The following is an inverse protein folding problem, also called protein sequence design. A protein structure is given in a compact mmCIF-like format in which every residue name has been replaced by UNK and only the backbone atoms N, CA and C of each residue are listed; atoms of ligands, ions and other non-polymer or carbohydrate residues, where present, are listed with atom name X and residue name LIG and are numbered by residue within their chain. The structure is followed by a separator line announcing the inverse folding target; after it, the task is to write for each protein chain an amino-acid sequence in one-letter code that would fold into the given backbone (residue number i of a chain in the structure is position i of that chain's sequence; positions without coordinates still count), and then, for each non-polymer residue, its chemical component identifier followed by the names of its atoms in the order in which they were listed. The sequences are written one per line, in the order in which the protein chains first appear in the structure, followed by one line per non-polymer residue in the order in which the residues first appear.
data_IF_253638261423
#
_entry.id   IF_253638261423
#
_cell.length_a   1.000
_cell.length_b   1.000
_cell.length_c   1.000
_cell.angle_alpha   90.00
_cell.angle_beta   90.00
_cell.angle_gamma   90.00
#
_symmetry.space_group_name_H-M   'P 1'
#
loop_
_entity.id
_entity.type
_entity.pdbx_description
1 polymer ?
#
# COMPACT_ATOMS: atom_id res chain seq x y z
N UNK A 1 19.53 6.97 -0.45
CA UNK A 1 18.18 8.07 0.18
C UNK A 1 18.47 7.68 1.36
N UNK A 2 18.56 8.78 2.06
CA UNK A 2 18.70 8.95 3.43
C UNK A 2 17.25 9.60 3.30
N UNK A 3 15.99 8.96 3.92
CA UNK A 3 14.80 9.86 4.68
C UNK A 3 14.93 10.29 5.67
N UNK A 4 14.76 11.46 5.92
CA UNK A 4 14.94 12.32 6.60
C UNK A 4 13.96 11.88 8.06
N UNK A 5 14.55 11.51 9.07
CA UNK A 5 13.94 10.65 10.23
C UNK A 5 12.52 11.55 10.20
N UNK A 6 12.47 12.73 10.31
CA UNK A 6 10.85 13.46 10.42
C UNK A 6 10.23 13.63 9.21
N UNK A 7 10.43 12.98 8.07
CA UNK A 7 9.24 12.42 7.12
C UNK A 7 8.78 10.51 7.79
N UNK A 8 9.69 10.08 8.00
CA UNK A 8 9.50 8.72 8.79
C UNK A 8 8.53 8.96 9.80
N UNK A 9 8.63 10.03 10.72
CA UNK A 9 7.64 10.22 11.93
C UNK A 9 5.38 10.72 11.47
N UNK A 10 6.25 11.66 10.29
CA UNK A 10 4.98 12.29 9.87
C UNK A 10 4.34 10.98 8.85
N UNK A 11 4.99 10.14 8.34
CA UNK A 11 4.40 8.72 7.88
C UNK A 11 3.94 8.14 8.91
N UNK A 12 4.71 7.79 9.74
CA UNK A 12 3.76 6.73 10.80
C UNK A 12 2.99 7.39 11.87
N UNK A 13 2.87 8.87 11.93
CA UNK A 13 1.63 9.00 12.28
C UNK A 13 0.33 9.36 11.32
N UNK A 14 0.58 9.92 9.99
CA UNK A 14 -0.61 9.79 9.39
C UNK A 14 -1.50 8.12 9.54
N UNK A 15 -0.36 6.97 9.17
CA UNK A 15 -0.65 5.80 9.32
C UNK A 15 -1.28 5.73 10.17
N UNK A 16 -0.35 5.62 11.63
CA UNK A 16 -1.77 5.45 12.75
C UNK A 16 -2.60 5.75 13.25
N UNK A 17 -2.38 7.30 12.94
CA UNK A 17 -3.76 8.38 13.98
C UNK A 17 -4.94 8.21 13.00
N UNK A 18 -4.94 8.23 11.25
CA UNK A 18 -5.66 8.24 10.71
C UNK A 18 -5.81 7.49 9.91
N UNK A 19 -5.14 5.81 9.75
CA UNK A 19 -5.51 4.82 9.29
C UNK A 19 -5.50 5.09 7.81
N UNK A 20 -4.89 5.73 7.41
CA UNK A 20 -4.50 6.21 6.02
C UNK A 20 -4.26 5.71 5.01
N UNK A 21 -4.44 4.89 3.89
CA UNK A 21 -3.65 4.03 2.53
C UNK A 21 -2.22 4.25 2.64
N UNK A 22 -1.30 3.51 2.20
CA UNK A 22 0.48 3.99 1.63
C UNK A 22 0.05 5.07 0.45
N UNK A 23 -1.19 5.32 -0.74
CA UNK A 23 -1.09 5.87 -2.05
C UNK A 23 -1.59 7.22 -1.19
N UNK A 24 -2.31 7.43 -0.35
CA UNK A 24 -2.91 8.69 0.36
C UNK A 24 -2.04 9.64 1.17
N UNK A 25 -0.99 8.88 1.60
CA UNK A 25 -0.05 9.52 2.41
C UNK A 25 1.09 9.72 1.40
N UNK A 26 1.62 8.79 0.36
CA UNK A 26 2.01 9.40 -0.99
C UNK A 26 1.97 10.25 -1.83
N UNK A 27 0.61 10.36 -1.92
CA UNK A 27 -0.01 11.89 -2.32
C UNK A 27 0.09 12.88 -1.71
N UNK A 28 0.21 12.93 -0.22
CA UNK A 28 -0.26 13.77 0.64
C UNK A 28 1.04 14.25 0.85
N UNK A 29 2.17 13.80 0.83
CA UNK A 29 3.47 13.91 1.73
C UNK A 29 4.53 14.47 0.30
N UNK A 30 3.37 14.19 -1.20
CA UNK A 30 4.98 14.17 -2.30
C UNK A 30 5.58 13.25 -2.66
N UNK A 31 5.60 12.17 -1.91
CA UNK A 31 6.76 11.05 -2.09
C UNK A 31 6.10 9.59 -2.54
N UNK A 32 7.09 8.76 -3.37
CA UNK A 32 7.29 8.06 -3.93
C UNK A 32 6.14 6.53 -3.21
N UNK A 33 4.82 6.49 -3.33
CA UNK A 33 4.46 5.15 -2.72
C UNK A 33 5.53 3.90 -1.98
N UNK A 34 6.71 3.61 -2.84
CA UNK A 34 7.67 2.46 -2.46
C UNK A 34 8.12 3.13 -1.10
N UNK A 35 8.24 4.60 -1.10
CA UNK A 35 9.62 5.41 0.22
C UNK A 35 7.93 4.90 1.42
N UNK A 36 6.94 5.01 1.45
CA UNK A 36 5.73 5.18 2.33
C UNK A 36 5.91 3.51 2.45
N UNK A 37 6.31 2.44 1.53
CA UNK A 37 5.91 1.31 1.82
C UNK A 37 7.22 0.83 2.52
N UNK A 38 8.91 1.16 2.36
CA UNK A 38 9.47 1.26 3.12
C UNK A 38 9.76 1.58 4.25
N UNK A 39 8.87 2.21 4.67
CA UNK A 39 9.19 2.84 5.99
C UNK A 39 8.30 2.14 6.86
N UNK A 40 7.02 1.77 6.63
CA UNK A 40 6.11 0.83 6.76
C UNK A 40 6.63 -0.33 7.33
N UNK A 41 7.24 -0.91 5.85
CA UNK A 41 7.90 -2.12 6.32
C UNK A 41 8.98 -2.46 7.24
N UNK A 42 10.03 -1.67 7.44
CA UNK A 42 11.02 -1.11 8.70
C UNK A 42 10.30 -0.73 9.97
N UNK A 43 9.30 -0.52 10.12
CA UNK A 43 8.35 -0.31 11.59
C UNK A 43 7.49 -1.69 11.81
N UNK A 44 7.44 -2.95 10.70
CA UNK A 44 6.96 -3.98 11.09
C UNK A 44 5.48 -4.06 10.16
N UNK A 45 4.91 -3.13 9.98
CA UNK A 45 3.69 -3.50 9.75
C UNK A 45 3.41 -4.25 8.30
N UNK A 46 2.50 -4.92 7.99
CA UNK A 46 1.99 -5.91 7.14
C UNK A 46 1.65 -5.03 5.45
N UNK A 47 2.42 -5.64 4.66
CA UNK A 47 2.25 -4.85 3.26
C UNK A 47 0.37 -5.22 3.46
N UNK A 48 -0.01 -3.87 2.65
CA UNK A 48 -1.45 -3.92 2.19
C UNK A 48 -1.27 -4.61 0.92
N UNK A 49 -1.58 -5.46 0.68
CA UNK A 49 -1.82 -6.29 -0.82
C UNK A 49 -3.08 -5.27 -1.29
N UNK A 50 -2.94 -4.83 -2.30
CA UNK A 50 -4.01 -4.38 -3.16
C UNK A 50 -4.96 -5.23 -3.05
N UNK A 51 -5.82 -4.69 -2.58
CA UNK A 51 -7.36 -5.46 -2.87
C UNK A 51 -7.35 -6.25 -4.55
N UNK A 52 -7.45 -7.69 -3.92
CA UNK A 52 -6.97 -7.94 -5.49
C UNK A 52 -8.15 -8.04 -6.02
N UNK A 53 -8.60 -7.12 -6.95
CA UNK A 53 -9.72 -7.09 -7.57
C UNK A 53 -9.94 -8.07 -8.53
N UNK A 54 -11.31 -8.65 -8.38
CA UNK A 54 -11.66 -9.57 -9.25
C UNK A 54 -11.05 -9.65 -10.38
N UNK A 55 -10.74 -9.98 -10.44
CA UNK A 55 -10.54 -10.53 -12.71
C UNK A 55 -11.70 -10.98 -13.29
N UNK A 56 -11.23 -9.78 -14.95
CA UNK A 56 -12.59 -10.41 -15.15
C UNK A 56 -12.68 -11.10 -15.68
N UNK A 57 -11.87 -12.25 -15.47
CA UNK A 57 -12.07 -13.87 -15.84
C UNK A 57 -12.67 -14.51 -15.40
N UNK A 58 -12.92 -14.26 -13.54
CA UNK A 58 -13.97 -14.90 -12.94
C UNK A 58 -15.39 -15.59 -13.24
N UNK A 59 -16.07 -14.69 -13.76
CA UNK A 59 -16.78 -15.34 -13.96
C UNK A 59 -17.17 -16.69 -15.26
N UNK A 60 -15.75 -16.22 -16.03
CA UNK A 60 -16.18 -16.99 -16.98
C UNK A 60 -14.87 -18.33 -17.32
N UNK A 61 -14.08 -18.73 -15.94
CA UNK A 61 -13.40 -20.12 -15.17
C UNK A 61 -14.43 -21.32 -15.37
N UNK A 62 -15.59 -21.43 -15.14
CA UNK A 62 -16.42 -22.43 -15.48
C UNK A 62 -16.71 -23.12 -16.69
N UNK A 63 -16.72 -22.24 -17.49
CA UNK A 63 -16.70 -22.42 -18.69
C UNK A 63 -15.14 -22.78 -19.38
N UNK A 64 -14.05 -22.36 -19.05
CA UNK A 64 -12.66 -22.36 -19.07
C UNK A 64 -12.58 -24.02 -18.87
N UNK A 65 -12.88 -24.84 -17.58
CA UNK A 65 -12.32 -25.45 -17.08
C UNK A 65 -13.26 -27.07 -17.75
N UNK A 66 -14.28 -26.62 -18.53
CA UNK A 66 -14.85 -27.58 -19.14
C UNK A 66 -14.62 -28.34 -20.40
N UNK A 67 -13.08 -27.72 -20.79
CA UNK A 67 -12.42 -28.25 -22.03
C UNK A 67 -11.92 -28.71 -21.74
#
# INVERSE_FOLDING_TARGET
MTISPELEAQILRLYHAEKWRCGTIARQLHVHHTTVHRVLAQAGLPRHKPLQRASIIEPYLPFIEQT
#
